data_IF_011310861875
#
_entry.id   IF_011310861875
#
_cell.length_a   1.000
_cell.length_b   1.000
_cell.length_c   1.000
_cell.angle_alpha   90.00
_cell.angle_beta   90.00
_cell.angle_gamma   90.00
#
_symmetry.space_group_name_H-M   'P 1'
#
loop_
_entity.id
_entity.type
_entity.pdbx_description
1 polymer ?
#
# COMPACT_ATOMS: atom_id res chain seq x y z
N UNK A 1 12.87 2.36 -19.28
CA UNK A 1 13.14 1.28 -19.67
C UNK A 1 12.16 0.79 -21.16
N UNK A 2 12.63 1.35 -22.38
CA UNK A 2 11.95 0.51 -23.35
C UNK A 2 12.14 -0.59 -23.68
N UNK A 3 10.84 -1.86 -23.21
CA UNK A 3 11.13 -3.31 -23.14
C UNK A 3 10.85 -3.74 -24.55
N UNK A 4 10.09 -3.04 -25.52
CA UNK A 4 9.91 -3.98 -26.52
C UNK A 4 10.08 -3.26 -28.10
N UNK A 5 11.06 -2.15 -27.78
CA UNK A 5 11.41 -1.42 -28.93
C UNK A 5 10.73 -0.12 -29.82
N UNK A 6 9.12 -0.58 -29.00
CA UNK A 6 8.27 0.27 -30.07
C UNK A 6 8.01 1.41 -28.84
N UNK A 7 8.21 2.85 -29.62
CA UNK A 7 7.31 3.69 -29.32
C UNK A 7 5.61 4.15 -28.82
N UNK A 8 4.92 4.37 -28.12
CA UNK A 8 3.77 4.27 -27.83
C UNK A 8 3.63 5.60 -27.38
N UNK A 9 2.47 6.15 -27.98
CA UNK A 9 1.75 7.21 -27.23
C UNK A 9 0.41 7.35 -26.05
N UNK A 10 0.67 7.20 -25.19
CA UNK A 10 -0.44 7.31 -24.03
C UNK A 10 -1.38 8.20 -24.11
N UNK A 11 -1.18 8.95 -25.15
CA UNK A 11 -2.67 9.95 -25.29
C UNK A 11 -4.05 9.48 -25.57
N UNK A 12 -5.16 9.29 -24.76
CA UNK A 12 -6.03 9.06 -24.66
C UNK A 12 -7.04 9.22 -26.13
N UNK A 13 -6.65 10.38 -26.60
CA UNK A 13 -7.18 10.71 -28.25
C UNK A 13 -6.55 10.35 -29.12
N UNK A 14 -5.43 9.90 -28.85
CA UNK A 14 -4.76 8.71 -29.89
C UNK A 14 -4.43 7.34 -29.68
N UNK A 15 -4.92 7.17 -28.53
CA UNK A 15 -5.20 5.77 -28.60
C UNK A 15 -6.31 4.73 -29.29
N UNK A 16 -6.27 3.94 -30.26
CA UNK A 16 -6.48 3.72 -31.22
C UNK A 16 -6.94 1.99 -31.47
N UNK A 17 -7.69 1.29 -31.68
CA UNK A 17 -7.72 -0.02 -31.52
C UNK A 17 -7.09 -0.48 -32.79
N UNK A 18 -6.66 -0.03 -33.88
CA UNK A 18 -5.89 0.05 -34.89
C UNK A 18 -4.00 -0.13 -34.33
N UNK A 19 -3.90 1.01 -33.27
CA UNK A 19 -2.50 1.18 -32.56
C UNK A 19 -2.28 0.56 -31.58
N UNK A 20 -3.50 -0.75 -30.79
CA UNK A 20 -3.06 -1.79 -29.69
C UNK A 20 -2.81 -3.09 -31.07
N UNK A 21 -3.29 -3.27 -31.78
CA UNK A 21 -2.77 -4.23 -33.15
C UNK A 21 -1.47 -3.97 -33.28
N UNK A 22 -1.11 -2.78 -33.84
CA UNK A 22 0.01 -2.54 -34.40
C UNK A 22 1.64 -2.86 -33.36
N UNK A 23 1.15 -3.01 -32.57
CA UNK A 23 2.26 -2.83 -30.90
C UNK A 23 2.30 -4.94 -30.71
N UNK A 24 1.61 -5.58 -31.69
CA UNK A 24 1.85 -6.88 -31.63
C UNK A 24 1.92 -7.55 -30.35
N UNK A 25 1.56 -7.01 -29.22
CA UNK A 25 1.96 -7.62 -27.93
C UNK A 25 1.84 -8.99 -27.36
N UNK A 26 1.36 -9.51 -28.40
CA UNK A 26 1.19 -10.83 -27.96
C UNK A 26 2.55 -11.89 -28.47
N UNK A 27 3.19 -11.33 -29.29
CA UNK A 27 4.92 -11.33 -29.16
C UNK A 27 5.63 -11.26 -27.80
N UNK A 28 4.94 -10.64 -27.04
CA UNK A 28 6.18 -10.25 -25.89
C UNK A 28 4.76 -10.61 -24.35
N UNK A 29 3.91 -11.29 -24.99
CA UNK A 29 2.69 -12.39 -23.70
C UNK A 29 3.78 -12.41 -22.48
N UNK A 30 4.30 -13.26 -22.89
CA UNK A 30 5.75 -13.62 -21.48
C UNK A 30 6.01 -12.63 -20.40
N UNK A 31 7.13 -11.91 -21.58
CA UNK A 31 7.12 -10.27 -20.70
C UNK A 31 5.91 -9.65 -20.16
N UNK A 32 4.70 -9.02 -20.60
CA UNK A 32 3.57 -8.78 -20.33
C UNK A 32 3.06 -9.32 -19.10
N UNK A 33 3.12 -10.71 -18.70
CA UNK A 33 2.61 -11.22 -18.11
C UNK A 33 3.21 -11.07 -16.78
N UNK A 34 4.73 -11.25 -17.03
CA UNK A 34 6.06 -10.91 -15.88
C UNK A 34 5.71 -9.90 -15.23
N UNK A 35 5.50 -8.43 -15.73
CA UNK A 35 5.74 -7.10 -15.30
C UNK A 35 4.47 -6.82 -15.22
N UNK A 36 2.98 -7.85 -15.43
CA UNK A 36 1.39 -8.02 -14.14
C UNK A 36 2.00 -8.42 -13.30
N UNK A 37 2.42 -9.33 -13.31
CA UNK A 37 2.30 -10.57 -12.10
C UNK A 37 3.77 -9.63 -10.90
N UNK A 38 4.38 -8.80 -11.35
CA UNK A 38 5.29 -8.05 -10.72
C UNK A 38 4.81 -6.75 -9.85
N UNK A 39 3.75 -6.26 -10.81
CA UNK A 39 3.20 -5.13 -10.39
C UNK A 39 1.84 -5.21 -9.26
N UNK A 40 1.48 -6.71 -9.57
CA UNK A 40 0.22 -7.48 -9.06
C UNK A 40 0.59 -7.47 -7.44
N UNK A 41 1.95 -8.21 -6.96
CA UNK A 41 2.88 -8.32 -6.11
C UNK A 41 3.26 -7.08 -5.11
N UNK A 42 3.44 -5.89 -6.29
CA UNK A 42 3.79 -4.61 -5.60
C UNK A 42 2.80 -3.99 -4.69
N UNK A 43 1.72 -3.62 -5.91
CA UNK A 43 0.61 -3.38 -5.19
C UNK A 43 -0.01 -4.05 -3.68
N UNK A 44 0.00 -5.00 -4.17
CA UNK A 44 -0.46 -5.86 -2.60
C UNK A 44 0.53 -5.23 -1.47
N UNK A 45 2.15 -5.23 -1.43
CA UNK A 45 2.65 -4.74 -0.47
C UNK A 45 2.54 -3.56 -0.20
N UNK A 46 2.37 -2.50 -1.25
CA UNK A 46 2.17 -1.30 -0.52
C UNK A 46 0.26 -0.89 -0.26
N UNK A 47 -0.36 -1.79 -0.50
CA UNK A 47 -1.74 -2.21 0.49
C UNK A 47 -1.10 -2.18 2.27
N UNK A 48 -0.59 -3.95 2.08
CA UNK A 48 -0.58 -3.78 3.47
C UNK A 48 0.55 -2.29 4.03
N UNK A 49 1.11 -2.15 3.51
CA UNK A 49 1.87 -1.13 4.27
C UNK A 49 0.97 0.02 4.37
N UNK A 50 0.00 0.36 3.39
CA UNK A 50 -0.72 1.47 3.87
C UNK A 50 -1.80 1.14 5.04
N UNK A 51 -2.20 -0.25 4.80
CA UNK A 51 -3.13 -0.29 5.96
C UNK A 51 -2.00 -0.40 7.96
N UNK A 52 -1.15 -0.68 7.88
CA UNK A 52 -0.51 -0.51 8.57
C UNK A 52 -0.17 0.73 9.26
N UNK A 53 0.08 1.50 8.38
CA UNK A 53 0.02 2.94 8.15
C UNK A 53 -1.37 3.58 8.84
N UNK A 54 -2.35 3.56 8.63
CA UNK A 54 -3.74 3.72 8.51
C UNK A 54 -4.04 3.39 10.04
N UNK A 55 -3.23 2.05 10.60
CA UNK A 55 -3.88 1.09 12.01
C UNK A 55 -3.41 2.32 13.07
N UNK A 56 -1.79 2.58 12.73
CA UNK A 56 -1.08 3.20 13.15
C UNK A 56 -1.50 4.24 14.34
N UNK A 57 -1.82 5.38 12.57
CA UNK A 57 -2.98 6.47 13.12
C UNK A 57 -4.14 6.77 13.53
N UNK A 58 -4.99 5.65 13.88
CA UNK A 58 -5.62 5.29 14.18
C UNK A 58 -6.07 4.75 15.57
N UNK A 59 -4.61 4.25 15.75
CA UNK A 59 -4.33 4.21 16.90
C UNK A 59 -3.70 4.89 18.43
N UNK A 60 -4.81 4.98 19.65
CA UNK A 60 -5.14 5.99 20.54
C UNK A 60 -4.82 5.54 21.61
N UNK A 61 -3.63 5.65 22.63
CA UNK A 61 -3.56 5.36 24.06
C UNK A 61 -4.74 5.91 25.07
N UNK A 62 -5.52 5.04 25.54
CA UNK A 62 -6.50 5.47 26.48
C UNK A 62 -5.55 6.00 27.82
N UNK A 63 -6.08 7.39 28.45
CA UNK A 63 -5.59 8.05 29.38
C UNK A 63 -6.41 8.13 30.41
N UNK A 64 -6.37 7.39 31.86
CA UNK A 64 -7.17 7.47 32.72
C UNK A 64 -6.78 8.58 33.92
N UNK A 65 -7.71 9.45 34.33
CA UNK A 65 -7.50 10.05 35.50
C UNK A 65 -7.06 9.51 36.67
N UNK A 66 -5.84 10.28 37.44
CA UNK A 66 -5.52 9.52 38.75
C UNK A 66 -5.50 9.88 40.16
N UNK A 67 -5.66 10.26 40.92
CA UNK A 67 -5.39 11.38 41.71
C UNK A 67 -4.67 10.13 43.25
N UNK A 68 -3.73 11.03 43.55
CA UNK A 68 -3.15 10.75 44.69
C UNK A 68 -2.92 11.89 45.33
N UNK A 69 -3.68 11.63 46.74
CA UNK A 69 -3.22 13.15 47.67
C UNK A 69 -3.91 14.39 47.20
N UNK A 70 -3.58 15.02 47.32
CA UNK A 70 -3.63 16.26 46.66
C UNK A 70 -3.38 16.46 45.34
N UNK A 71 -2.40 15.63 44.82
CA UNK A 71 -2.16 15.51 42.74
C UNK A 71 -3.37 15.01 42.24
N UNK A 72 -3.48 15.56 41.01
CA UNK A 72 -4.58 15.09 40.28
C UNK A 72 -3.27 14.78 38.79
N UNK A 73 -2.87 13.38 38.34
CA UNK A 73 -2.60 13.46 37.63
C UNK A 73 -3.10 12.20 36.34
N UNK A 74 -2.24 12.00 35.35
CA UNK A 74 -2.55 10.66 34.40
C UNK A 74 -2.33 9.61 34.19
N UNK A 75 -2.69 8.53 33.75
CA UNK A 75 -1.78 7.60 33.60
C UNK A 75 -2.37 7.22 32.52
N UNK A 76 -1.86 5.87 31.78
CA UNK A 76 -1.86 5.45 30.90
C UNK A 76 -3.05 4.09 31.32
N UNK A 77 -4.08 4.07 30.55
CA UNK A 77 -5.17 2.97 30.81
C UNK A 77 -4.06 1.50 29.92
N UNK A 78 -4.70 0.44 29.82
CA UNK A 78 -4.51 -0.96 29.20
C UNK A 78 -3.96 -0.52 27.92
N UNK A 79 -2.57 -1.32 27.36
CA UNK A 79 -1.81 -1.29 26.25
C UNK A 79 -1.92 -2.49 25.36
N UNK A 80 -2.47 -3.39 25.61
CA UNK A 80 -2.26 -4.93 25.50
C UNK A 80 -2.64 -4.82 23.87
N UNK A 81 -3.45 -4.46 23.67
CA UNK A 81 -4.40 -4.19 21.65
C UNK A 81 -2.87 -3.66 21.17
N UNK A 82 -2.46 -2.13 21.63
CA UNK A 82 -1.19 -1.54 21.01
C UNK A 82 -0.29 -2.55 20.62
N UNK A 83 -0.33 -3.44 21.88
CA UNK A 83 0.83 -3.92 21.77
C UNK A 83 1.22 -5.76 20.97
N UNK A 84 -0.05 -5.81 20.74
CA UNK A 84 -0.35 -6.55 19.73
C UNK A 84 -0.29 -6.11 18.11
N UNK A 85 -1.16 -5.39 18.31
CA UNK A 85 -0.92 -4.43 16.75
C UNK A 85 0.40 -4.18 16.99
N UNK A 86 1.75 -4.27 17.54
CA UNK A 86 3.18 -3.75 17.05
C UNK A 86 3.62 -5.35 17.09
N UNK A 87 3.06 -6.55 17.33
CA UNK A 87 3.95 -7.59 16.74
C UNK A 87 3.41 -7.77 15.64
N UNK A 88 2.50 -7.88 15.32
CA UNK A 88 1.42 -7.82 14.19
C UNK A 88 1.88 -7.53 13.16
N UNK A 89 2.41 -6.39 13.56
CA UNK A 89 3.04 -5.45 12.36
C UNK A 89 4.78 -5.76 12.11
N UNK A 90 4.89 -5.66 13.13
CA UNK A 90 6.46 -6.04 12.90
C UNK A 90 7.24 -6.81 11.82
#
# INVERSE_FOLDING_TARGET
MIKTGQEFDMNPKTFTLAGIFNMKLYRFSALINEIVMAATKEMSIEKGISDVEEMWKKSKFIVLPFIKGNRKSHILGPVDEIMQNLDDSG
#
